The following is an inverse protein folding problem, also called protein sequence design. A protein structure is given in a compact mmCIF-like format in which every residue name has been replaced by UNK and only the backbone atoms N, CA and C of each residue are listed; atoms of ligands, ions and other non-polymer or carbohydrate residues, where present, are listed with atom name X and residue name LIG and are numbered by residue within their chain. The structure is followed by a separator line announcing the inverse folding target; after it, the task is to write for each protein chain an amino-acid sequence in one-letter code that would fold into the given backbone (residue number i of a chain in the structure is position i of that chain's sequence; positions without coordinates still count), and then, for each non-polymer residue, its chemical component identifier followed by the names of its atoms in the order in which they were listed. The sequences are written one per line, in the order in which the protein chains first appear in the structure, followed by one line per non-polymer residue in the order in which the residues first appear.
data_IF_543936394484
#
_entry.id   IF_543936394484
#
_cell.length_a   1.000
_cell.length_b   1.000
_cell.length_c   1.000
_cell.angle_alpha   90.00
_cell.angle_beta   90.00
_cell.angle_gamma   90.00
#
_symmetry.space_group_name_H-M   'P 1'
#
loop_
_entity.id
_entity.type
_entity.pdbx_description
1 polymer ?
#
# COMPACT_ATOMS: atom_id res chain seq x y z
N UNK A 1 59.49 -24.83 -10.29
CA UNK A 1 58.99 -23.44 -10.30
C UNK A 1 57.29 -23.82 -10.27
N UNK A 2 56.68 -23.86 -9.01
CA UNK A 2 55.76 -24.02 -8.83
C UNK A 2 55.03 -21.97 -8.92
N UNK A 3 53.73 -22.38 -9.96
CA UNK A 3 53.27 -20.90 -10.20
C UNK A 3 52.10 -21.22 -9.54
N UNK A 4 51.76 -20.56 -8.44
CA UNK A 4 50.72 -20.57 -7.70
C UNK A 4 49.59 -19.56 -8.59
N UNK A 5 48.57 -19.49 -8.71
CA UNK A 5 47.28 -18.55 -9.33
C UNK A 5 46.79 -18.48 -7.96
N UNK A 6 46.46 -17.21 -8.25
CA UNK A 6 45.55 -16.30 -6.99
C UNK A 6 44.16 -16.85 -7.28
N UNK A 7 43.55 -17.18 -6.35
CA UNK A 7 41.94 -17.17 -6.74
C UNK A 7 41.18 -16.18 -5.95
N UNK A 8 40.95 -15.47 -7.12
CA UNK A 8 40.03 -14.10 -6.63
C UNK A 8 38.79 -14.77 -6.20
N UNK A 9 38.45 -14.50 -4.90
CA UNK A 9 37.06 -15.14 -4.42
C UNK A 9 36.31 -13.87 -5.16
N UNK A 10 35.13 -13.77 -5.62
CA UNK A 10 33.87 -13.18 -6.15
C UNK A 10 33.12 -12.70 -5.01
N UNK A 11 33.46 -12.03 -3.76
CA UNK A 11 32.59 -11.41 -2.52
C UNK A 11 31.18 -11.01 -3.69
N UNK A 12 30.10 -11.84 -4.00
CA UNK A 12 28.56 -11.07 -4.25
C UNK A 12 28.43 -10.22 -2.99
N UNK A 13 28.28 -9.39 -3.26
CA UNK A 13 27.78 -8.59 -1.89
C UNK A 13 25.94 -8.55 -2.40
N UNK A 14 25.48 -9.27 -1.40
CA UNK A 14 23.61 -9.42 -1.46
C UNK A 14 23.10 -7.90 -1.46
N UNK A 15 22.98 -7.41 -2.24
CA UNK A 15 22.39 -5.85 -2.39
C UNK A 15 20.44 -5.96 -1.86
N UNK A 16 20.80 -5.96 -0.82
CA UNK A 16 19.49 -5.80 -0.07
C UNK A 16 18.36 -4.94 -0.80
N UNK A 17 17.24 -4.96 -1.29
CA UNK A 17 17.01 -4.80 -2.27
C UNK A 17 16.24 -3.22 -1.22
N UNK A 18 16.91 -1.83 -1.35
CA UNK A 18 17.08 -0.39 -0.70
C UNK A 18 15.87 0.14 -1.38
N UNK A 19 14.57 0.05 -0.70
CA UNK A 19 13.39 1.16 -1.22
C UNK A 19 14.26 2.16 -0.47
N UNK A 20 13.69 3.58 -1.70
CA UNK A 20 13.84 4.81 -1.16
C UNK A 20 12.78 5.90 -1.65
N UNK A 21 12.37 6.74 -0.80
CA UNK A 21 10.69 7.40 -1.14
C UNK A 21 11.63 9.00 -1.31
N UNK A 22 10.91 9.31 -2.90
CA UNK A 22 11.00 10.59 -3.06
C UNK A 22 9.96 11.24 -3.84
N UNK A 23 9.24 12.61 -3.82
CA UNK A 23 8.32 13.01 -4.38
C UNK A 23 7.98 12.75 -5.91
N UNK A 24 6.77 12.70 -5.90
CA UNK A 24 5.88 11.90 -6.82
C UNK A 24 5.40 13.29 -8.11
N UNK A 25 5.74 14.56 -7.39
CA UNK A 25 4.64 15.33 -7.95
C UNK A 25 3.17 15.08 -7.99
N UNK A 26 2.17 15.80 -8.70
CA UNK A 26 1.06 16.17 -8.52
C UNK A 26 0.43 14.50 -9.63
N UNK A 27 -0.73 14.36 -8.93
CA UNK A 27 -1.68 13.16 -9.39
C UNK A 27 -1.84 13.26 -11.00
N UNK A 28 -2.23 11.86 -11.36
CA UNK A 28 -2.36 11.65 -12.92
C UNK A 28 -3.73 12.46 -13.54
N UNK A 29 -4.02 13.49 -14.14
CA UNK A 29 -4.56 14.50 -14.64
C UNK A 29 -6.09 13.33 -15.23
N UNK A 30 -5.58 12.40 -16.18
CA UNK A 30 -7.10 11.52 -15.79
C UNK A 30 -7.20 11.25 -15.42
N UNK A 31 -7.40 11.21 -14.19
CA UNK A 31 -8.22 10.61 -13.02
C UNK A 31 -9.07 11.74 -12.45
N UNK A 32 -10.98 11.10 -12.54
CA UNK A 32 -11.78 12.02 -12.59
C UNK A 32 -12.11 12.84 -11.21
N UNK A 33 -11.10 12.52 -10.47
CA UNK A 33 -11.31 13.18 -9.17
C UNK A 33 -9.78 13.22 -8.47
N UNK A 34 -9.13 13.49 -9.69
CA UNK A 34 -7.45 14.14 -9.21
C UNK A 34 -7.29 15.49 -8.37
N UNK A 35 -8.49 15.95 -8.78
CA UNK A 35 -8.52 17.97 -7.52
C UNK A 35 -9.25 16.87 -5.81
N UNK A 36 -9.42 16.26 -5.68
CA UNK A 36 -9.78 15.70 -4.09
C UNK A 36 -8.23 14.96 -3.69
N UNK A 37 -6.99 15.05 -4.25
CA UNK A 37 -5.99 13.98 -3.56
C UNK A 37 -4.97 15.19 -3.53
N UNK A 38 -4.31 14.87 -3.05
CA UNK A 38 -2.88 15.79 -2.77
C UNK A 38 -2.07 16.05 -3.68
N UNK A 39 -1.69 17.19 -3.78
CA UNK A 39 -0.83 17.88 -5.24
C UNK A 39 0.78 16.83 -5.39
N UNK A 40 0.97 17.09 -4.19
CA UNK A 40 2.16 16.05 -3.81
C UNK A 40 2.34 14.59 -3.33
N UNK A 41 2.65 13.97 -4.82
CA UNK A 41 2.59 12.79 -4.26
C UNK A 41 3.80 11.72 -3.33
N UNK A 42 4.02 10.89 -3.11
CA UNK A 42 4.81 9.71 -3.19
C UNK A 42 5.62 8.70 -3.77
N UNK A 43 6.51 8.43 -4.71
CA UNK A 43 7.19 7.69 -5.24
C UNK A 43 8.36 6.89 -4.73
N UNK A 44 8.01 5.59 -4.81
CA UNK A 44 9.08 4.76 -4.29
C UNK A 44 9.67 3.87 -5.03
N UNK A 45 10.82 3.90 -4.82
CA UNK A 45 12.04 3.35 -6.03
C UNK A 45 12.39 1.93 -5.79
N UNK A 46 12.78 1.49 -6.13
CA UNK A 46 13.00 0.08 -5.43
C UNK A 46 14.90 -0.13 -6.08
N UNK A 47 15.26 -1.40 -6.17
CA UNK A 47 16.43 -1.80 -6.43
C UNK A 47 16.84 -1.44 -7.41
N UNK A 48 18.30 -0.83 -7.71
CA UNK A 48 18.15 -0.16 -8.67
C UNK A 48 17.78 1.21 -9.58
N UNK A 49 16.78 1.35 -8.49
CA UNK A 49 16.22 3.20 -8.93
C UNK A 49 15.29 3.21 -10.09
N UNK A 50 14.61 2.08 -9.85
CA UNK A 50 13.51 1.41 -10.94
C UNK A 50 12.36 2.05 -9.73
N UNK A 51 11.13 2.74 -10.60
CA UNK A 51 10.25 2.83 -9.86
C UNK A 51 9.21 1.66 -9.57
N UNK A 52 8.90 1.70 -7.79
CA UNK A 52 8.19 0.93 -7.56
C UNK A 52 6.51 1.14 -7.40
N UNK A 53 6.54 2.03 -6.98
CA UNK A 53 5.06 2.57 -6.79
C UNK A 53 5.04 4.20 -6.77
N UNK A 54 3.70 4.68 -6.96
CA UNK A 54 3.34 6.04 -6.70
C UNK A 54 1.95 5.83 -6.03
N UNK A 55 1.74 7.31 -5.05
CA UNK A 55 1.19 7.42 -4.22
C UNK A 55 0.70 8.55 -4.02
N UNK A 56 -1.12 9.10 -4.22
CA UNK A 56 -1.23 9.91 -4.09
C UNK A 56 -2.89 9.74 -2.87
N UNK A 57 -2.58 10.52 -1.79
CA UNK A 57 -3.72 10.10 -0.83
C UNK A 57 -5.09 11.34 -0.86
N UNK A 58 -5.94 11.42 -0.51
CA UNK A 58 -6.67 12.13 -0.91
C UNK A 58 -6.11 13.24 0.65
N UNK A 59 -6.70 14.79 -0.09
CA UNK A 59 -6.52 15.70 0.66
C UNK A 59 -7.72 15.90 2.34
N UNK A 60 -8.67 15.10 2.10
CA UNK A 60 -9.06 14.98 3.41
C UNK A 60 -10.41 13.60 3.12
N UNK A 61 -10.36 13.19 4.05
CA UNK A 61 -11.53 11.68 4.83
C UNK A 61 -12.65 12.08 5.25
N UNK A 62 -14.01 11.76 5.16
CA UNK A 62 -14.63 12.05 6.13
C UNK A 62 -14.33 10.95 7.69
N UNK A 63 -14.42 11.90 8.33
CA UNK A 63 -14.58 10.75 9.98
C UNK A 63 -15.50 9.82 10.25
N UNK A 64 -15.49 8.54 10.62
CA UNK A 64 -16.13 7.38 10.83
C UNK A 64 -16.57 7.74 12.45
N UNK A 65 -17.32 6.87 12.99
CA UNK A 65 -17.79 6.72 14.02
C UNK A 65 -16.21 5.69 14.85
N UNK A 66 -15.74 6.53 16.43
CA UNK A 66 -14.89 6.12 16.97
C UNK A 66 -15.12 3.87 16.48
N UNK A 67 -14.30 3.22 16.48
CA UNK A 67 -14.00 1.66 16.29
C UNK A 67 -14.81 1.06 17.97
N UNK A 68 -15.18 0.02 17.72
CA UNK A 68 -16.08 -0.86 19.19
C UNK A 68 -14.99 -1.80 19.05
N UNK A 69 -13.97 -2.00 18.35
CA UNK A 69 -13.46 -3.17 18.14
C UNK A 69 -11.69 -2.86 18.13
N UNK A 70 -11.23 -3.09 19.36
CA UNK A 70 -9.56 -2.72 19.32
C UNK A 70 -8.75 -2.86 18.26
N UNK A 71 -9.18 -4.08 17.85
CA UNK A 71 -8.88 -4.39 16.47
C UNK A 71 -8.64 -3.36 15.32
N UNK A 72 -9.95 -2.49 15.04
CA UNK A 72 -9.57 -1.41 14.06
C UNK A 72 -9.20 -0.13 14.92
N UNK A 73 -8.24 0.39 13.79
CA UNK A 73 -7.48 1.48 14.10
C UNK A 73 -7.67 2.69 13.76
N UNK A 74 -8.37 2.68 12.70
CA UNK A 74 -8.70 3.95 12.17
C UNK A 74 -10.13 4.05 12.44
N UNK A 75 -10.37 5.35 12.02
CA UNK A 75 -12.11 5.70 12.50
C UNK A 75 -12.65 6.85 11.27
N UNK A 76 -12.59 5.58 10.36
CA UNK A 76 -12.85 5.65 8.59
C UNK A 76 -13.98 4.57 8.51
N UNK A 77 -14.95 5.75 7.85
CA UNK A 77 -16.62 4.69 7.37
C UNK A 77 -15.94 3.54 6.20
N UNK A 78 -16.96 2.25 6.22
CA UNK A 78 -16.47 1.52 4.91
C UNK A 78 -16.75 2.01 4.03
N UNK A 79 -15.76 1.86 2.47
CA UNK A 79 -15.49 1.90 1.66
C UNK A 79 -15.21 3.35 1.35
N UNK A 80 -14.73 3.89 2.05
CA UNK A 80 -14.20 5.27 1.72
C UNK A 80 -12.53 5.11 1.12
N UNK A 81 -12.66 5.92 0.02
CA UNK A 81 -11.29 6.19 -1.06
C UNK A 81 -10.38 7.17 0.12
N UNK A 82 -9.12 6.71 0.06
CA UNK A 82 -8.28 6.93 0.73
C UNK A 82 -6.73 7.41 -0.15
N UNK A 83 -6.72 7.10 -1.29
CA UNK A 83 -6.23 7.71 -2.31
C UNK A 83 -6.18 6.47 -3.65
N UNK A 84 -5.18 7.41 -5.08
CA UNK A 84 -4.85 6.39 -6.03
C UNK A 84 -3.43 5.82 -5.28
N UNK A 85 -2.92 4.71 -6.48
CA UNK A 85 -1.58 4.20 -6.25
C UNK A 85 -1.44 3.74 -7.67
N UNK A 86 -0.13 3.93 -8.62
CA UNK A 86 0.26 3.44 -9.51
C UNK A 86 1.38 2.87 -9.75
N UNK A 87 1.41 0.44 -9.96
CA UNK A 87 2.30 0.23 -10.06
C UNK A 87 2.84 0.18 -11.58
N UNK A 88 3.97 0.57 -12.13
CA UNK A 88 4.62 0.06 -13.27
C UNK A 88 4.98 -1.14 -14.07
N UNK A 89 5.41 -1.67 -12.76
CA UNK A 89 5.41 -3.69 -13.16
C UNK A 89 4.79 -4.37 -12.36
N UNK A 90 4.67 -5.77 -12.51
CA UNK A 90 3.77 -5.99 -11.12
C UNK A 90 5.16 -6.09 -10.04
N UNK A 91 4.04 -6.29 -8.99
CA UNK A 91 4.21 -6.25 -7.96
C UNK A 91 3.53 -7.44 -7.04
N UNK A 92 3.64 -7.51 -5.79
CA UNK A 92 3.05 -8.86 -5.12
C UNK A 92 2.46 -8.13 -3.63
N UNK A 93 1.26 -8.30 -3.19
CA UNK A 93 0.64 -7.96 -1.53
C UNK A 93 1.96 -9.04 -1.19
N UNK A 94 1.63 -8.41 0.67
CA UNK A 94 2.31 -9.13 1.26
C UNK A 94 2.08 -10.49 1.69
N UNK A 95 0.73 -11.12 1.12
CA UNK A 95 0.54 -12.54 1.27
C UNK A 95 1.65 -13.11 0.14
N UNK A 96 1.99 -12.73 -0.65
CA UNK A 96 2.34 -12.74 -2.17
C UNK A 96 1.48 -13.05 -3.36
N UNK A 97 0.52 -12.53 -3.24
CA UNK A 97 -0.80 -12.61 -4.46
C UNK A 97 0.01 -11.10 -5.26
N UNK A 98 0.12 -11.85 -6.70
CA UNK A 98 0.41 -10.47 -7.87
C UNK A 98 -0.72 -9.64 -7.82
N UNK A 99 0.19 -8.54 -8.03
CA UNK A 99 -1.22 -7.50 -8.42
C UNK A 99 -0.33 -7.28 -9.97
N UNK A 100 -0.86 -7.13 -10.57
CA UNK A 100 -0.68 -6.24 -12.04
C UNK A 100 -0.25 -5.13 -11.93
N UNK A 101 0.45 -4.66 -13.50
CA UNK A 101 0.39 -3.22 -13.86
C UNK A 101 -0.77 -2.19 -13.69
N UNK A 102 -0.70 -1.07 -13.29
CA UNK A 102 -1.70 -0.35 -13.42
C UNK A 102 -2.26 0.74 -12.51
N UNK A 103 -3.03 1.68 -12.27
CA UNK A 103 -3.41 2.54 -11.53
C UNK A 103 -4.63 2.11 -10.79
N UNK A 104 -4.30 1.86 -9.41
CA UNK A 104 -5.97 1.77 -8.92
C UNK A 104 -5.83 2.73 -7.64
N UNK A 105 -7.44 2.52 -7.52
CA UNK A 105 -7.67 3.28 -6.25
C UNK A 105 -7.92 2.32 -4.72
N UNK A 106 -7.29 3.17 -3.46
CA UNK A 106 -7.50 2.31 -2.44
C UNK A 106 -8.66 2.86 -1.76
N UNK A 107 -9.48 1.70 -1.37
CA UNK A 107 -10.85 1.43 -0.94
C UNK A 107 -10.48 0.98 0.83
N UNK A 108 -11.16 1.68 1.95
CA UNK A 108 -10.61 1.53 3.31
C UNK A 108 -11.60 0.19 3.33
N UNK A 109 -11.42 -0.53 4.15
CA UNK A 109 -12.32 -1.73 4.63
C UNK A 109 -11.74 -2.72 6.05
N UNK A 110 -12.65 -3.42 6.65
CA UNK A 110 -12.13 -4.06 7.71
C UNK A 110 -12.32 -5.56 7.18
N UNK A 111 -11.17 -6.29 7.93
CA UNK A 111 -11.73 -7.90 7.91
C UNK A 111 -12.96 -8.16 8.64
N UNK A 112 -13.69 -9.30 8.22
CA UNK A 112 -14.81 -9.69 8.53
C UNK A 112 -14.61 -10.63 9.80
N UNK A 113 -15.60 -10.23 10.96
CA UNK A 113 -15.21 -11.38 11.85
C UNK A 113 -16.37 -12.33 11.87
N UNK A 114 -15.34 -13.58 10.87
CA UNK A 114 -15.71 -15.24 10.62
C UNK A 114 -15.04 -15.39 11.16
N UNK A 115 -13.69 -15.59 11.79
CA UNK A 115 -13.25 -16.62 11.46
C UNK A 115 -11.98 -16.34 10.16
N UNK A 116 -12.35 -16.27 9.06
CA UNK A 116 -11.50 -16.03 8.22
C UNK A 116 -10.47 -15.00 8.27
N UNK A 117 -9.48 -14.64 7.86
CA UNK A 117 -8.07 -13.91 8.08
C UNK A 117 -7.16 -13.56 9.44
N UNK A 118 -7.86 -14.55 10.24
CA UNK A 118 -7.32 -14.62 11.76
C UNK A 118 -5.41 -14.32 11.41
N UNK A 119 -4.51 -13.69 12.10
CA UNK A 119 -3.11 -14.16 11.68
C UNK A 119 -2.63 -13.53 10.08
N UNK A 120 -3.27 -12.93 9.64
CA UNK A 120 -2.75 -12.09 8.49
C UNK A 120 -1.95 -10.56 8.58
N UNK A 121 -3.38 -10.14 9.23
CA UNK A 121 -2.36 -9.10 10.01
C UNK A 121 -2.58 -8.52 11.63
N UNK A 122 -2.44 -7.78 12.40
CA UNK A 122 -2.43 -7.80 13.88
C UNK A 122 -3.60 -7.02 13.91
N UNK A 123 -4.20 -6.33 13.29
CA UNK A 123 -5.15 -5.09 13.08
C UNK A 123 -5.93 -5.42 12.11
N UNK A 124 -7.33 -5.50 11.64
CA UNK A 124 -8.41 -5.87 11.48
C UNK A 124 -8.06 -4.83 9.80
N UNK A 125 -7.65 -3.24 9.80
CA UNK A 125 -7.90 -2.45 8.70
C UNK A 125 -7.22 -2.84 7.66
N UNK A 126 -7.38 -2.36 6.81
CA UNK A 126 -7.11 -2.48 5.03
C UNK A 126 -7.66 -1.77 4.24
N UNK A 127 -6.84 -2.03 3.28
CA UNK A 127 -7.06 -0.65 1.53
C UNK A 127 -7.34 -1.91 0.47
N UNK A 128 -8.27 -1.58 -0.33
CA UNK A 128 -8.72 -2.87 -1.44
C UNK A 128 -8.17 -1.82 -2.40
N UNK A 129 -7.40 -2.67 -3.26
CA UNK A 129 -7.13 -2.06 -4.79
C UNK A 129 -8.12 -2.43 -5.36
N UNK A 130 -8.56 -1.18 -6.02
CA UNK A 130 -9.53 -1.07 -7.21
C UNK A 130 -8.98 -1.17 -8.31
N UNK A 131 -9.39 -1.14 -9.38
CA UNK A 131 -8.79 -1.28 -11.32
C UNK A 131 -9.73 0.84 -11.17
N UNK A 132 -8.62 1.88 -11.24
CA UNK A 132 -9.13 3.17 -11.34
C UNK A 132 -10.16 3.31 -12.03
N UNK A 133 -10.16 2.24 -13.57
CA UNK A 133 -10.84 2.74 -14.44
C UNK A 133 -12.16 2.57 -14.40
N UNK A 134 -12.61 1.06 -12.76
CA UNK A 134 -13.49 0.97 -12.36
C UNK A 134 -14.42 1.35 -10.93
N UNK A 135 -13.26 2.49 -11.06
CA UNK A 135 -13.92 3.17 -9.39
C UNK A 135 -13.62 4.87 -9.67
N UNK A 136 -14.79 5.50 -10.52
CA UNK A 136 -14.76 6.77 -10.47
C UNK A 136 -15.49 7.70 -9.58
N UNK A 137 -16.19 7.51 -9.02
CA UNK A 137 -16.87 8.77 -7.50
C UNK A 137 -16.23 8.28 -6.35
N UNK A 138 -14.83 9.55 -6.27
CA UNK A 138 -14.57 9.62 -4.75
C UNK A 138 -15.15 9.31 -3.63
N UNK A 139 -16.70 9.97 -3.57
CA UNK A 139 -17.23 9.98 -2.93
C UNK A 139 -18.49 8.71 -2.42
N UNK A 140 -18.35 7.64 -3.62
CA UNK A 140 -19.39 6.15 -3.43
C UNK A 140 -18.61 5.77 -1.90
N UNK A 141 -19.49 4.88 -1.24
CA UNK A 141 -19.11 3.82 -0.06
C UNK A 141 -19.71 2.43 -0.37
N UNK A 142 -18.41 1.94 -1.36
CA UNK A 142 -19.93 0.39 -2.14
C UNK A 142 -19.29 -0.57 -0.67
N UNK A 143 -20.25 -1.28 -0.46
CA UNK A 143 -19.81 -2.68 0.82
C UNK A 143 -18.68 -3.31 0.05
N UNK A 144 -18.89 -4.17 1.60
CA UNK A 144 -17.53 -5.05 1.72
C UNK A 144 -17.70 -5.94 0.03
N UNK A 145 -18.46 -6.70 -0.22
CA UNK A 145 -18.38 -7.94 -1.03
C UNK A 145 -18.47 -6.89 -2.47
N UNK A 146 -19.06 -5.62 -2.33
CA UNK A 146 -19.11 -5.35 -4.24
C UNK A 146 -17.00 -4.81 -4.40
N UNK A 147 -16.61 -4.35 -3.00
CA UNK A 147 -14.92 -4.03 -2.49
C UNK A 147 -14.38 -5.27 -3.28
N UNK A 148 -14.36 -6.46 -2.39
CA UNK A 148 -14.33 -7.30 -2.60
C UNK A 148 -14.20 -7.67 -4.80
N UNK A 149 -15.20 -8.03 -4.88
CA UNK A 149 -15.52 -8.47 -6.52
C UNK A 149 -15.37 -7.57 -7.29
N UNK A 150 -14.86 -6.18 -7.17
CA UNK A 150 -14.02 -5.16 -7.78
C UNK A 150 -12.48 -5.08 -7.75
N UNK A 151 -11.45 -5.04 -6.46
CA UNK A 151 -10.51 -6.02 -6.25
C UNK A 151 -9.99 -7.08 -7.06
N UNK A 152 -10.99 -8.18 -6.82
CA UNK A 152 -10.33 -9.26 -7.49
C UNK A 152 -10.37 -9.78 -8.90
N UNK A 153 -10.49 -8.11 -9.67
CA UNK A 153 -9.76 -7.96 -10.82
C UNK A 153 -8.67 -7.37 -11.39
N UNK A 154 -7.77 -6.47 -9.87
CA UNK A 154 -6.63 -6.23 -9.84
C UNK A 154 -5.74 -7.32 -9.58
N UNK A 155 -5.94 -8.61 -8.80
CA UNK A 155 -4.72 -9.57 -8.50
C UNK A 155 -5.13 -10.55 -9.67
N UNK A 156 -6.02 -10.52 -10.65
CA UNK A 156 -6.79 -11.38 -11.55
C UNK A 156 -6.90 -13.27 -10.96
N UNK A 157 -7.17 -12.85 -9.83
CA UNK A 157 -7.60 -13.83 -8.77
C UNK A 157 -9.06 -14.05 -8.29
N UNK A 158 -9.61 -14.88 -7.72
CA UNK A 158 -10.75 -14.88 -6.72
C UNK A 158 -10.87 -14.19 -5.76
N UNK A 159 -9.64 -14.04 -5.09
CA UNK A 159 -8.97 -12.75 -3.73
C UNK A 159 -8.73 -11.73 -3.87
N UNK A 160 -9.04 -10.78 -3.60
CA UNK A 160 -9.46 -8.92 -3.85
C UNK A 160 -7.36 -8.82 -3.12
N UNK A 161 -7.02 -7.65 -4.20
CA UNK A 161 -5.83 -7.25 -3.72
C UNK A 161 -6.05 -6.01 -2.56
N UNK A 162 -4.57 -6.20 -1.52
CA UNK A 162 -4.92 -5.61 -0.38
C UNK A 162 -3.57 -4.79 -0.06
N UNK A 163 -3.79 -4.16 0.90
CA UNK A 163 -2.13 -3.25 1.87
C UNK A 163 -2.85 -2.96 3.12
N UNK A 164 -2.10 -4.04 3.62
CA UNK A 164 -2.08 -3.57 5.29
C UNK A 164 -1.68 -1.98 5.94
N UNK A 165 -2.88 -1.59 6.14
CA UNK A 165 -2.94 -0.54 7.20
C UNK A 165 -3.40 -0.35 8.67
N UNK A 166 -2.74 0.81 9.06
CA UNK A 166 -3.35 0.80 10.77
C UNK A 166 -3.12 2.26 10.62
N UNK A 167 -3.99 2.93 12.02
CA UNK A 167 -3.62 4.13 13.12
C UNK A 167 -3.04 4.34 13.44
N UNK A 168 -2.29 6.10 13.60
CA UNK A 168 -1.03 5.89 13.97
C UNK A 168 0.19 5.31 13.43
N UNK A 169 0.65 6.48 13.24
CA UNK A 169 2.22 6.28 12.55
C UNK A 169 3.35 6.65 14.39
N UNK A 170 4.23 6.36 14.11
CA UNK A 170 5.30 6.90 14.99
C UNK A 170 6.59 8.03 14.59
N UNK A 171 6.26 8.24 12.97
CA UNK A 171 7.45 9.19 12.86
C UNK A 171 7.00 10.70 12.98
N UNK A 172 8.22 11.62 13.31
CA UNK A 172 8.30 12.62 14.20
C UNK A 172 7.85 13.31 12.63
N UNK A 173 8.00 13.27 11.07
CA UNK A 173 7.66 13.75 10.40
C UNK A 173 6.87 13.06 9.56
N UNK A 174 6.10 13.61 8.41
CA UNK A 174 5.10 12.88 7.25
C UNK A 174 5.40 13.27 6.02
N UNK A 175 5.09 12.92 4.84
CA UNK A 175 5.33 11.09 5.22
C UNK A 175 6.85 11.12 5.36
N UNK A 176 6.62 9.46 5.95
CA UNK A 176 7.92 9.28 6.25
C UNK A 176 7.91 7.63 5.67
N UNK A 177 9.28 6.97 5.63
CA UNK A 177 9.18 5.31 4.56
C UNK A 177 10.59 5.08 5.18
N UNK A 178 10.07 3.76 6.29
CA UNK A 178 10.85 3.05 6.96
C UNK A 178 10.95 1.61 6.83
N UNK A 179 11.67 1.13 7.04
CA UNK A 179 11.66 -0.14 7.19
C UNK A 179 11.61 -0.94 8.57
N UNK A 180 9.97 -1.60 8.54
CA UNK A 180 9.88 -1.91 9.97
C UNK A 180 10.09 -3.56 9.72
N UNK A 181 10.20 -4.12 11.16
CA UNK A 181 10.69 -5.51 10.92
C UNK A 181 11.69 -6.26 9.71
N UNK A 182 11.91 -7.39 9.71
CA UNK A 182 12.64 -7.47 8.46
C UNK A 182 12.47 -7.59 7.24
N UNK A 183 10.87 -7.87 7.48
CA UNK A 183 9.91 -7.77 6.07
C UNK A 183 9.38 -6.47 5.12
N UNK A 184 9.12 -5.84 6.14
CA UNK A 184 7.89 -4.87 5.27
C UNK A 184 8.55 -3.51 5.68
N UNK A 185 8.18 -2.85 4.58
CA UNK A 185 8.78 -1.50 4.26
C UNK A 185 7.01 -0.45 4.36
N UNK A 186 7.27 0.00 5.28
CA UNK A 186 6.15 1.06 6.00
C UNK A 186 6.42 2.50 5.44
N UNK A 187 5.03 2.78 4.83
CA UNK A 187 5.17 4.04 4.85
C UNK A 187 4.03 4.73 6.14
N UNK A 188 4.33 5.59 7.13
CA UNK A 188 3.74 6.29 7.85
C UNK A 188 3.54 8.22 7.25
N UNK A 189 2.25 8.20 7.09
CA UNK A 189 1.85 9.28 6.57
C UNK A 189 0.19 9.85 7.00
N UNK A 190 -0.51 11.30 6.56
CA UNK A 190 -1.58 11.80 6.70
C UNK A 190 -2.56 11.80 5.60
N UNK A 191 -3.55 12.03 6.07
CA UNK A 191 -4.67 12.65 5.29
C UNK A 191 -5.88 13.06 6.25
N UNK A 192 -5.93 14.71 6.04
CA UNK A 192 -6.25 15.57 6.17
C UNK A 192 -5.67 15.48 8.37
N UNK A 193 -6.28 15.42 9.05
CA UNK A 193 -5.36 15.03 10.26
C UNK A 193 -5.27 13.37 10.84
N UNK A 194 -5.80 13.15 9.84
CA UNK A 194 -5.93 11.15 10.35
C UNK A 194 -4.28 10.84 9.89
N UNK A 195 -3.56 10.46 10.76
CA UNK A 195 -2.54 9.51 11.06
C UNK A 195 -2.54 8.02 10.41
N UNK A 196 -2.10 7.87 9.38
CA UNK A 196 -2.04 6.02 9.07
C UNK A 196 -0.86 5.65 8.45
N UNK A 197 -0.67 4.35 8.72
CA UNK A 197 0.64 3.60 8.12
C UNK A 197 -0.13 2.45 7.32
N UNK A 198 1.16 2.43 5.93
CA UNK A 198 0.53 1.40 5.24
C UNK A 198 1.93 0.37 4.51
N UNK A 199 1.75 -0.77 4.50
CA UNK A 199 3.12 -1.46 4.13
C UNK A 199 3.01 -1.46 2.58
N UNK A 200 3.48 -0.87 2.08
CA UNK A 200 3.90 -0.61 0.30
C UNK A 200 4.68 -2.14 -0.48
N UNK A 201 5.66 -2.35 0.57
CA UNK A 201 6.34 -3.29 -0.12
C UNK A 201 6.66 -4.40 1.46
N UNK A 202 6.49 -5.86 1.14
CA UNK A 202 6.87 -6.87 2.34
C UNK A 202 6.48 -8.03 1.76
N UNK A 203 6.90 -8.72 2.86
CA UNK A 203 6.03 -10.42 3.09
C UNK A 203 5.93 -11.05 4.20
N UNK A 204 4.87 -11.61 4.32
CA UNK A 204 4.71 -12.80 5.09
C UNK A 204 6.10 -13.82 5.76
N UNK A 205 6.61 -13.91 6.86
CA UNK A 205 6.95 -14.60 7.26
C UNK A 205 6.32 -16.32 7.27
N UNK A 206 6.25 -17.45 6.35
CA UNK A 206 5.91 -18.68 5.88
C UNK A 206 6.38 -19.21 7.07
#
# INVERSE_FOLDING_TARGET
MTKLLPLFAASAALAFAQYKMEPAGPPPSDLPFASTLQQQGVKILGAGGSVYCELWLRSQIPAGPKPADDMVTLAIPQGTLLGVIRFPAQVQDRRGQNIKPGTYTLRYSQYPVNGDHQGVAPQRDFALLVPAANDTDPNATPAFDTLVAMSAKASGTPHPAVLSIWGGGSADKYPNFSKQNDNDWVLDTKIGDTVLSIILAGKVQS
#
